data_IF_706434036023
#
_entry.id   IF_706434036023
#
_cell.length_a   1.000
_cell.length_b   1.000
_cell.length_c   1.000
_cell.angle_alpha   90.00
_cell.angle_beta   90.00
_cell.angle_gamma   90.00
#
_symmetry.space_group_name_H-M   'P 1'
#
loop_
_entity.id
_entity.type
_entity.pdbx_description
1 polymer ?
#
# COMPACT_ATOMS: atom_id res chain seq x y z
N UNK A 1 -26.01 7.89 -39.51
CA UNK A 1 -24.66 7.93 -39.01
C UNK A 1 -24.48 7.62 -37.65
N UNK A 2 -23.49 6.72 -37.37
CA UNK A 2 -22.70 7.13 -36.11
C UNK A 2 -21.70 7.76 -36.07
N UNK A 3 -21.43 8.58 -34.91
CA UNK A 3 -20.23 9.25 -34.59
C UNK A 3 -19.60 9.01 -34.34
N UNK A 4 -18.26 8.43 -35.42
CA UNK A 4 -17.15 7.92 -35.15
C UNK A 4 -16.07 7.32 -33.84
N UNK A 5 -16.24 9.12 -33.47
CA UNK A 5 -15.50 9.25 -31.99
C UNK A 5 -16.63 8.77 -30.97
N UNK A 6 -17.79 8.61 -30.68
CA UNK A 6 -18.37 8.06 -29.36
C UNK A 6 -18.22 6.32 -29.51
N UNK A 7 -18.27 5.18 -30.50
CA UNK A 7 -18.03 4.29 -30.14
C UNK A 7 -16.56 3.93 -29.57
N UNK A 8 -15.96 4.34 -29.82
CA UNK A 8 -14.60 4.51 -29.19
C UNK A 8 -14.16 5.23 -27.97
N UNK A 9 -14.98 6.33 -27.67
CA UNK A 9 -15.21 6.66 -26.31
C UNK A 9 -15.52 5.41 -25.03
N UNK A 10 -17.03 4.92 -25.67
CA UNK A 10 -17.13 4.23 -24.94
C UNK A 10 -16.47 2.80 -24.84
N UNK A 11 -15.79 2.08 -26.02
CA UNK A 11 -14.77 1.57 -25.89
C UNK A 11 -13.49 1.61 -24.95
N UNK A 12 -13.13 2.88 -25.02
CA UNK A 12 -12.03 3.15 -24.04
C UNK A 12 -12.28 3.26 -22.51
N UNK A 13 -13.57 4.15 -22.58
CA UNK A 13 -13.97 3.93 -20.67
C UNK A 13 -14.09 2.44 -20.41
N UNK A 14 -15.02 1.60 -21.39
CA UNK A 14 -14.87 0.27 -21.48
C UNK A 14 -14.20 -0.48 -20.73
N UNK A 15 -12.52 -0.37 -21.17
CA UNK A 15 -11.34 -0.57 -21.11
C UNK A 15 -10.99 -0.30 -19.57
N UNK A 16 -10.77 0.92 -19.02
CA UNK A 16 -10.99 1.37 -17.95
C UNK A 16 -11.49 0.67 -16.84
N UNK A 17 -12.43 1.11 -17.21
CA UNK A 17 -13.46 0.08 -15.98
C UNK A 17 -13.35 -1.12 -16.00
N UNK A 18 -13.33 -2.13 -16.87
CA UNK A 18 -12.79 -3.56 -16.84
C UNK A 18 -11.34 -3.50 -15.90
N UNK A 19 -10.35 -2.88 -16.24
CA UNK A 19 -8.96 -3.30 -16.26
C UNK A 19 -8.36 -2.16 -15.09
N UNK A 20 -8.36 -0.82 -15.67
CA UNK A 20 -7.87 0.18 -14.57
C UNK A 20 -8.20 0.30 -13.45
N UNK A 21 -9.58 0.65 -13.42
CA UNK A 21 -10.45 0.55 -11.92
C UNK A 21 -10.02 -0.73 -10.99
N UNK A 22 -10.26 -1.71 -11.17
CA UNK A 22 -10.04 -3.01 -10.53
C UNK A 22 -8.30 -2.74 -9.89
N UNK A 23 -7.71 -2.27 -10.85
CA UNK A 23 -5.92 -2.41 -10.50
C UNK A 23 -5.79 -1.25 -9.46
N UNK A 24 -6.16 -0.19 -9.72
CA UNK A 24 -5.90 1.30 -8.65
C UNK A 24 -6.64 1.09 -7.74
N UNK A 25 -7.43 0.31 -7.63
CA UNK A 25 -8.44 -0.31 -6.28
C UNK A 25 -7.73 -1.15 -5.59
N UNK A 26 -7.21 -2.49 -5.83
CA UNK A 26 -6.18 -3.14 -5.62
C UNK A 26 -4.57 -2.32 -4.97
N UNK A 27 -4.62 -1.57 -5.93
CA UNK A 27 -3.09 -0.86 -5.27
C UNK A 27 -3.56 0.27 -4.05
N UNK A 28 -4.46 0.56 -4.73
CA UNK A 28 -4.91 1.55 -2.61
C UNK A 28 -5.09 0.79 -1.70
N UNK A 29 -5.85 -0.67 -1.86
CA UNK A 29 -6.14 -1.06 -0.62
C UNK A 29 -4.90 -1.81 0.22
N UNK A 30 -3.61 -2.56 -1.40
CA UNK A 30 -2.70 -2.92 -0.60
C UNK A 30 -1.51 -2.08 0.10
N UNK A 31 -1.52 -1.12 -0.54
CA UNK A 31 -0.90 0.28 -0.20
C UNK A 31 -1.65 0.89 1.79
N UNK A 32 -2.55 1.02 1.97
CA UNK A 32 -3.32 0.73 2.94
C UNK A 32 -3.42 -0.27 4.07
N UNK A 33 -2.82 -1.07 3.45
CA UNK A 33 -2.92 -3.14 4.12
C UNK A 33 -1.29 -2.62 4.95
N UNK A 34 -0.19 -2.06 3.76
CA UNK A 34 1.10 -2.29 4.13
C UNK A 34 1.55 -1.42 5.04
N UNK A 35 0.72 0.43 4.96
CA UNK A 35 0.69 1.27 6.04
C UNK A 35 0.74 0.64 7.06
N UNK A 36 -0.43 0.58 7.09
CA UNK A 36 -1.27 -0.36 8.59
C UNK A 36 -0.32 -1.03 9.10
N UNK A 37 -0.02 -2.10 8.56
CA UNK A 37 1.26 -3.13 9.06
C UNK A 37 2.55 -2.60 10.00
N UNK A 38 3.05 -1.41 8.67
CA UNK A 38 4.58 -0.61 8.84
C UNK A 38 3.94 0.00 10.21
N UNK A 39 2.65 0.80 10.63
CA UNK A 39 2.50 2.05 11.65
C UNK A 39 2.31 0.68 13.21
N UNK A 40 1.60 -0.48 12.79
CA UNK A 40 1.74 -1.24 13.77
C UNK A 40 3.29 -1.90 14.04
N UNK A 41 4.04 -2.30 13.66
CA UNK A 41 5.30 -2.87 13.61
C UNK A 41 6.12 -1.50 14.07
N UNK A 42 5.82 -0.58 13.80
CA UNK A 42 7.02 0.62 13.77
C UNK A 42 6.63 1.02 15.13
N UNK A 43 5.17 1.01 15.55
CA UNK A 43 4.99 1.12 17.23
C UNK A 43 5.12 0.37 18.25
N UNK A 44 5.49 -0.85 17.89
CA UNK A 44 5.77 -2.14 18.84
C UNK A 44 7.28 -2.09 18.76
N UNK A 45 8.15 -1.74 17.22
CA UNK A 45 9.43 -1.36 17.91
C UNK A 45 10.03 -0.20 18.80
N UNK A 46 8.92 0.40 18.79
CA UNK A 46 9.67 1.47 19.71
C UNK A 46 8.86 1.40 21.00
N UNK A 47 7.84 0.31 21.16
CA UNK A 47 7.22 0.42 22.52
C UNK A 47 8.58 -0.83 23.47
N UNK A 48 8.68 -1.11 22.95
CA UNK A 48 10.28 -2.64 22.90
C UNK A 48 11.66 -1.82 22.96
N UNK A 49 11.76 -0.93 22.49
CA UNK A 49 12.75 0.63 22.59
C UNK A 49 12.59 0.58 24.66
N UNK A 50 11.88 1.18 24.28
CA UNK A 50 11.27 2.10 25.69
C UNK A 50 11.28 1.04 27.25
N UNK A 51 10.75 -0.15 26.31
CA UNK A 51 10.61 -1.15 27.87
C UNK A 51 12.31 -1.80 27.96
N UNK A 52 13.32 -1.66 26.75
CA UNK A 52 14.11 -2.02 27.40
C UNK A 52 14.93 -1.05 28.56
N UNK A 53 14.43 0.02 28.13
CA UNK A 53 15.03 0.95 29.14
C UNK A 53 14.03 1.08 30.38
N UNK A 54 13.24 0.44 31.06
CA UNK A 54 12.39 0.77 32.08
C UNK A 54 12.23 -1.00 32.74
N UNK A 55 13.08 -1.89 32.24
CA UNK A 55 13.27 -3.58 32.51
C UNK A 55 11.49 -4.03 33.04
N UNK A 56 11.19 -4.19 31.65
CA UNK A 56 9.87 -5.56 32.05
C UNK A 56 9.22 -6.17 30.53
N UNK A 57 9.25 -7.51 30.30
CA UNK A 57 8.57 -7.81 29.69
C UNK A 57 9.43 -7.37 27.91
N UNK A 58 9.75 -8.51 27.23
CA UNK A 58 10.27 -8.42 25.60
C UNK A 58 9.39 -9.11 24.94
N UNK A 59 8.58 -8.27 23.83
CA UNK A 59 8.10 -9.40 23.21
C UNK A 59 9.19 -9.07 21.66
N UNK A 60 9.74 -10.25 21.35
CA UNK A 60 11.04 -10.23 20.14
C UNK A 60 10.25 -10.52 19.12
N UNK A 61 9.77 -9.84 18.27
CA UNK A 61 9.22 -10.43 16.90
C UNK A 61 10.43 -10.82 16.15
N UNK A 62 11.20 -11.64 15.34
CA UNK A 62 12.08 -11.71 14.29
C UNK A 62 12.06 -10.90 13.52
N UNK A 63 12.67 -10.02 12.93
CA UNK A 63 12.39 -9.56 11.83
C UNK A 63 12.76 -10.27 10.43
N UNK A 64 11.57 -9.96 10.00
CA UNK A 64 11.58 -10.10 8.16
C UNK A 64 12.37 -9.03 7.41
N UNK A 65 13.03 -9.58 6.77
CA UNK A 65 14.22 -8.55 5.61
C UNK A 65 12.82 -7.74 4.76
N UNK A 66 13.01 -6.50 5.33
CA UNK A 66 13.24 -5.94 4.40
C UNK A 66 12.15 -5.20 3.15
N UNK A 67 11.57 -4.43 2.82
CA UNK A 67 11.07 -3.81 1.77
C UNK A 67 10.90 -2.30 2.06
N UNK A 68 12.08 -1.61 2.10
CA UNK A 68 12.25 -0.39 1.76
C UNK A 68 11.78 -0.08 0.12
N UNK A 69 10.23 0.10 0.05
CA UNK A 69 10.18 0.64 -1.62
C UNK A 69 10.40 2.01 -1.57
N UNK A 70 11.09 1.96 -2.43
CA UNK A 70 11.36 3.29 -3.59
C UNK A 70 10.54 4.54 -3.57
N UNK A 71 9.92 5.02 -2.47
CA UNK A 71 8.78 6.04 -2.33
C UNK A 71 9.77 7.00 -2.90
N UNK A 72 10.86 7.54 -2.80
CA UNK A 72 11.79 8.54 -2.80
C UNK A 72 11.82 9.15 -4.76
N UNK A 73 11.48 8.32 -5.42
CA UNK A 73 11.62 8.87 -6.68
C UNK A 73 10.21 9.16 -7.49
N UNK A 74 9.40 10.00 -7.09
CA UNK A 74 8.42 10.90 -7.94
C UNK A 74 7.99 12.08 -7.44
N UNK A 75 9.65 13.23 -7.80
CA UNK A 75 9.59 14.38 -8.05
C UNK A 75 9.46 15.03 -9.05
#
# INVERSE_FOLDING_TARGET
>A
MAIKGLEQAIDNLSRVRKNAIPAASAMTINRVATTAINQSSSQVARETRVSRKTGKGTVQTETGHGQKSECQNYR
#
